data_IF_918843323337
#
_entry.id   IF_918843323337
#
_cell.length_a   1.000
_cell.length_b   1.000
_cell.length_c   1.000
_cell.angle_alpha   90.00
_cell.angle_beta   90.00
_cell.angle_gamma   90.00
#
_symmetry.space_group_name_H-M   'P 1'
#
loop_
_entity.id
_entity.type
_entity.pdbx_description
1 polymer ?
#
# COMPACT_ATOMS: atom_id res chain seq x y z
N UNK A 1 22.75 -20.74 30.23
CA UNK A 1 22.09 -18.91 30.44
C UNK A 1 21.72 -19.02 28.63
N UNK A 2 20.79 -19.27 28.02
CA UNK A 2 20.12 -19.36 26.82
C UNK A 2 20.22 -17.83 26.16
N UNK A 3 21.00 -17.27 25.53
CA UNK A 3 20.39 -16.19 24.29
C UNK A 3 19.76 -16.63 23.85
N UNK A 4 18.34 -16.36 23.42
CA UNK A 4 17.13 -16.51 22.08
C UNK A 4 17.62 -15.70 21.37
N UNK A 5 17.96 -16.06 20.40
CA UNK A 5 18.06 -15.29 18.83
C UNK A 5 16.60 -15.12 18.70
N UNK A 6 16.17 -14.12 19.10
CA UNK A 6 15.22 -13.29 18.33
C UNK A 6 14.62 -13.10 16.65
N UNK A 7 14.86 -14.57 15.93
CA UNK A 7 14.26 -14.35 14.82
C UNK A 7 13.32 -13.06 14.76
N UNK A 8 13.41 -11.57 14.37
CA UNK A 8 12.31 -11.27 14.11
C UNK A 8 11.67 -11.62 12.58
N UNK A 9 10.78 -12.72 12.98
CA UNK A 9 9.91 -13.10 11.81
C UNK A 9 8.86 -11.73 12.02
N UNK A 10 9.33 -10.96 10.56
CA UNK A 10 8.04 -9.70 10.49
C UNK A 10 7.13 -10.45 9.89
N UNK A 11 5.52 -10.49 10.62
CA UNK A 11 4.67 -11.23 10.48
C UNK A 11 4.22 -10.71 9.58
N UNK A 12 3.70 -11.58 8.25
CA UNK A 12 3.08 -11.06 7.13
C UNK A 12 1.77 -10.38 7.37
N UNK A 13 1.85 -8.85 7.42
CA UNK A 13 0.20 -8.30 7.86
C UNK A 13 -0.46 -8.21 6.50
N UNK A 14 -1.56 -9.49 6.64
CA UNK A 14 -2.72 -9.40 5.85
C UNK A 14 -3.19 -8.23 5.90
N UNK A 15 -3.65 -7.67 4.79
CA UNK A 15 -4.73 -6.55 4.49
C UNK A 15 -6.20 -6.99 4.90
N UNK A 16 -7.15 -6.27 5.82
CA UNK A 16 -8.27 -6.23 6.44
C UNK A 16 -9.13 -6.16 4.88
N UNK A 17 -8.86 -5.59 4.11
CA UNK A 17 -9.42 -5.49 3.25
C UNK A 17 -9.06 -6.06 1.91
N UNK A 18 -10.02 -7.16 2.02
CA UNK A 18 -9.47 -8.78 0.77
C UNK A 18 -10.04 -8.22 -0.76
N UNK A 19 -10.74 -7.31 -0.89
CA UNK A 19 -10.97 -7.01 -2.60
C UNK A 19 -9.40 -6.11 -2.53
N UNK A 20 -8.44 -5.73 -1.85
CA UNK A 20 -6.94 -5.90 -2.69
C UNK A 20 -5.50 -6.92 -1.72
N UNK A 21 -5.96 -8.27 -1.84
CA UNK A 21 -5.09 -8.87 -1.18
C UNK A 21 -4.08 -9.46 -2.18
N UNK A 22 -4.48 -8.84 -3.40
CA UNK A 22 -3.21 -9.44 -4.49
C UNK A 22 -2.11 -8.03 -4.33
N UNK A 23 -2.70 -7.09 -3.79
CA UNK A 23 -1.45 -6.10 -3.49
C UNK A 23 -0.49 -6.20 -2.33
N UNK A 24 -0.62 -7.17 -1.22
CA UNK A 24 -0.06 -7.19 -0.25
C UNK A 24 1.39 -8.04 -1.07
N UNK A 25 1.50 -9.08 -1.88
CA UNK A 25 2.61 -9.58 -2.73
C UNK A 25 3.38 -8.46 -3.22
N UNK A 26 2.26 -7.71 -4.07
CA UNK A 26 3.11 -6.71 -4.67
C UNK A 26 3.46 -5.44 -4.02
N UNK A 27 3.51 -5.37 -3.28
CA UNK A 27 4.03 -4.09 -2.43
C UNK A 27 5.16 -4.39 -1.49
N UNK A 28 5.20 -5.54 -1.11
CA UNK A 28 6.14 -6.44 -0.16
C UNK A 28 7.13 -6.66 -1.11
N UNK A 29 6.98 -7.26 -2.09
CA UNK A 29 8.05 -7.37 -3.34
C UNK A 29 9.07 -5.92 -3.59
N UNK A 30 8.27 -4.81 -3.59
CA UNK A 30 8.35 -3.85 -3.95
C UNK A 30 9.41 -2.71 -2.69
N UNK A 31 9.47 -3.54 -1.49
CA UNK A 31 9.83 -2.73 -0.62
C UNK A 31 8.94 -2.07 0.08
N UNK A 32 7.84 -2.14 -0.29
CA UNK A 32 6.93 -0.68 0.78
C UNK A 32 6.28 -1.26 1.95
N UNK A 33 6.25 -0.89 2.99
CA UNK A 33 5.44 -1.39 3.98
C UNK A 33 4.55 -0.73 4.12
N UNK A 34 3.02 -1.35 4.70
CA UNK A 34 1.89 -0.75 5.41
C UNK A 34 2.03 -0.44 6.81
N UNK A 35 1.62 1.20 6.54
CA UNK A 35 1.40 2.22 8.08
C UNK A 35 0.07 2.32 8.24
N UNK A 36 -1.10 1.72 7.86
CA UNK A 36 -2.27 2.07 7.48
C UNK A 36 -3.25 1.23 7.03
N UNK A 37 -4.02 -0.21 7.91
CA UNK A 37 -4.63 -1.47 7.56
C UNK A 37 -5.70 -1.68 7.89
N UNK A 38 -6.66 -0.37 7.58
CA UNK A 38 -8.27 -0.53 7.95
C UNK A 38 -9.27 -1.32 6.89
N UNK A 39 -10.22 -1.08 6.79
CA UNK A 39 -11.22 -1.95 6.14
C UNK A 39 -11.45 -1.01 4.82
N UNK A 40 -11.50 0.48 5.04
CA UNK A 40 -11.53 1.28 4.25
C UNK A 40 -10.51 2.16 4.08
N UNK A 41 -9.11 2.03 4.53
CA UNK A 41 -8.54 3.29 4.42
C UNK A 41 -7.03 2.04 4.34
N UNK A 42 -6.57 2.08 3.59
CA UNK A 42 -5.03 1.62 3.27
C UNK A 42 -4.00 2.38 2.95
N UNK A 43 -2.80 2.50 3.48
CA UNK A 43 -1.21 2.96 3.17
C UNK A 43 0.04 2.46 3.27
N UNK A 44 0.60 2.68 2.17
CA UNK A 44 1.84 2.15 1.76
C UNK A 44 2.89 3.03 2.42
N UNK A 45 4.22 2.98 2.45
CA UNK A 45 5.28 3.79 2.50
C UNK A 45 6.83 3.02 1.96
N UNK A 46 7.49 3.83 1.72
CA UNK A 46 8.63 3.10 1.22
C UNK A 46 9.63 3.62 2.40
N UNK A 47 10.67 2.88 3.34
CA UNK A 47 11.20 2.72 4.14
C UNK A 47 12.42 3.84 3.96
N UNK A 48 12.45 4.91 4.42
CA UNK A 48 13.76 5.86 4.39
C UNK A 48 13.31 6.82 2.95
N UNK A 49 11.91 6.79 2.90
CA UNK A 49 11.00 8.14 2.39
C UNK A 49 10.00 7.95 2.26
N UNK A 50 9.39 8.67 3.78
CA UNK A 50 8.56 8.27 4.47
C UNK A 50 7.32 9.63 3.90
N UNK A 51 7.62 10.48 3.16
CA UNK A 51 6.88 11.53 2.05
C UNK A 51 6.31 10.56 0.81
N UNK A 52 6.57 9.78 0.49
CA UNK A 52 5.79 8.85 -0.13
C UNK A 52 5.20 7.84 0.40
N UNK A 53 4.28 7.91 -0.04
CA UNK A 53 2.28 7.15 0.27
C UNK A 53 2.09 6.40 -0.62
N UNK A 54 1.45 5.27 -1.18
CA UNK A 54 0.31 5.00 -1.46
C UNK A 54 -1.04 4.55 -0.82
N UNK A 55 -1.97 5.76 -1.10
CA UNK A 55 -3.31 5.44 -0.26
C UNK A 55 -4.36 4.98 -0.69
N UNK A 56 -4.96 4.09 -0.45
CA UNK A 56 -6.03 3.69 -0.40
C UNK A 56 -7.14 3.90 0.20
N UNK A 57 -8.49 4.81 -0.26
CA UNK A 57 -9.69 5.11 0.42
C UNK A 57 -11.06 5.04 -0.21
N UNK A 58 -11.76 4.03 0.84
CA UNK A 58 -13.02 3.42 0.23
C UNK A 58 -14.16 4.65 0.68
N UNK A 59 -15.26 4.66 -0.37
CA UNK A 59 -16.79 5.40 -0.09
C UNK A 59 -17.21 4.57 -0.41
N UNK A 60 -18.73 4.74 -0.25
CA UNK A 60 -19.71 4.04 -0.98
C UNK A 60 -20.33 3.35 -1.84
N UNK A 61 -19.18 4.69 -3.02
CA UNK A 61 -19.79 4.67 -4.29
C UNK A 61 -18.15 4.28 -5.17
N UNK A 62 -17.33 4.86 -4.39
CA UNK A 62 -15.71 5.03 -4.92
C UNK A 62 -14.63 4.32 -4.47
N UNK A 63 -13.60 3.78 -5.30
CA UNK A 63 -12.29 3.32 -4.65
C UNK A 63 -11.32 4.52 -4.87
N UNK A 64 -10.72 5.62 -3.57
CA UNK A 64 -9.92 7.02 -3.86
C UNK A 64 -8.65 6.40 -3.98
N UNK A 65 -7.74 6.20 -5.24
CA UNK A 65 -6.65 6.12 -5.21
C UNK A 65 -5.56 7.17 -5.03
N UNK A 66 -4.44 7.46 -4.08
CA UNK A 66 -3.25 8.11 -4.13
C UNK A 66 -1.98 7.74 -4.55
N UNK A 67 -1.48 8.31 -5.30
CA UNK A 67 0.37 7.75 -5.51
C UNK A 67 1.06 8.67 -5.41
N UNK A 68 2.08 8.35 -4.70
CA UNK A 68 3.48 9.33 -4.97
C UNK A 68 4.00 10.09 -6.11
N UNK A 69 4.38 11.49 -6.50
CA UNK A 69 4.66 11.92 -7.40
C UNK A 69 6.21 12.04 -7.21
N UNK A 70 7.46 12.16 -8.13
CA UNK A 70 8.60 12.10 -8.00
C UNK A 70 8.97 13.43 -7.76
N UNK A 71 9.76 13.76 -6.79
CA UNK A 71 10.42 14.81 -6.39
C UNK A 71 9.51 16.11 -5.94
N UNK A 72 8.24 15.28 -5.89
CA UNK A 72 7.25 16.37 -5.05
C UNK A 72 6.46 15.89 -3.85
N UNK A 73 6.18 17.19 -3.10
CA UNK A 73 5.63 17.48 -1.64
C UNK A 73 4.23 16.82 -2.05
N UNK A 74 3.19 16.47 -3.32
CA UNK A 74 1.98 16.38 -3.49
C UNK A 74 1.95 14.77 -4.13
N UNK A 75 0.70 14.48 -3.94
CA UNK A 75 0.32 13.38 -4.85
C UNK A 75 -0.88 13.68 -5.67
N UNK A 76 -0.48 12.11 -6.26
CA UNK A 76 -1.56 12.44 -7.32
C UNK A 76 -2.81 11.55 -7.04
N UNK A 77 -3.71 11.96 -7.28
CA UNK A 77 -5.23 11.06 -6.60
C UNK A 77 -6.29 11.46 -7.98
N UNK A 78 -6.75 9.90 -8.20
CA UNK A 78 -7.85 9.09 -8.95
C UNK A 78 -8.70 8.45 -8.17
N UNK A 79 -10.02 8.74 -8.87
CA UNK A 79 -11.27 7.52 -8.50
C UNK A 79 -11.58 6.43 -9.27
N UNK A 80 -11.88 5.56 -8.96
CA UNK A 80 -12.42 4.18 -9.89
C UNK A 80 -14.02 3.74 -9.51
N UNK A 81 -14.92 3.70 -9.71
CA UNK A 81 -16.21 2.53 -9.45
C UNK A 81 -16.03 1.11 -9.06
N UNK A 82 -14.81 0.72 -8.86
CA UNK A 82 -14.53 -0.53 -8.61
C UNK A 82 -13.14 -0.86 -8.46
N UNK A 83 -12.92 -2.32 -7.49
CA UNK A 83 -11.44 -2.57 -6.79
C UNK A 83 -10.39 -3.44 -8.09
N UNK A 84 -10.87 -3.97 -9.49
CA UNK A 84 -10.39 -3.90 -10.36
C UNK A 84 -9.73 -2.62 -11.04
N UNK A 85 -10.28 -2.18 -11.09
CA UNK A 85 -9.58 -0.56 -12.28
C UNK A 85 -8.76 0.03 -11.21
N UNK A 86 -8.77 -0.32 -10.01
CA UNK A 86 -7.92 0.49 -8.84
C UNK A 86 -6.87 -0.64 -9.02
N UNK A 87 -6.98 -1.67 -8.87
CA UNK A 87 -5.90 -2.40 -8.51
C UNK A 87 -4.82 -2.01 -9.86
N UNK A 88 -5.39 -2.49 -11.26
CA UNK A 88 -4.42 -1.78 -12.30
C UNK A 88 -3.98 -1.02 -11.96
N UNK A 89 -4.89 0.15 -11.90
CA UNK A 89 -3.46 1.39 -11.81
C UNK A 89 -2.54 1.24 -10.86
N UNK A 90 -2.99 0.94 -9.84
CA UNK A 90 -1.47 1.10 -8.76
C UNK A 90 -0.33 -0.54 -9.21
N UNK A 91 -0.93 -1.23 -9.46
CA UNK A 91 0.27 -2.06 -10.24
C UNK A 91 1.11 -1.36 -11.27
N UNK A 92 0.60 -0.80 -12.25
CA UNK A 92 0.69 0.09 -13.66
C UNK A 92 2.14 1.18 -13.02
N UNK A 93 1.56 1.96 -11.58
CA UNK A 93 2.35 3.23 -11.32
C UNK A 93 3.57 2.49 -9.95
N UNK A 94 3.32 1.18 -9.62
CA UNK A 94 4.14 0.71 -8.46
C UNK A 94 5.42 0.76 -9.18
N UNK A 95 5.67 0.35 -10.36
CA UNK A 95 7.26 -0.03 -11.10
C UNK A 95 7.92 1.21 -11.21
N UNK A 96 7.52 2.04 -10.78
CA UNK A 96 7.78 3.50 -11.51
C UNK A 96 8.61 4.62 -9.85
N UNK A 97 8.20 3.39 -8.71
CA UNK A 97 9.04 4.13 -7.51
C UNK A 97 9.72 2.86 -6.82
#
# INVERSE_FOLDING_TARGET
MNMDNFSNEEACIKLKNRGFSQLEDLFSSHGWKIIKNEFDHIVYTKPGNETDYFEIKLTKTEVHVSIPVKNSKYQYGTSFNNYFDASEYIEQHILLF
#
